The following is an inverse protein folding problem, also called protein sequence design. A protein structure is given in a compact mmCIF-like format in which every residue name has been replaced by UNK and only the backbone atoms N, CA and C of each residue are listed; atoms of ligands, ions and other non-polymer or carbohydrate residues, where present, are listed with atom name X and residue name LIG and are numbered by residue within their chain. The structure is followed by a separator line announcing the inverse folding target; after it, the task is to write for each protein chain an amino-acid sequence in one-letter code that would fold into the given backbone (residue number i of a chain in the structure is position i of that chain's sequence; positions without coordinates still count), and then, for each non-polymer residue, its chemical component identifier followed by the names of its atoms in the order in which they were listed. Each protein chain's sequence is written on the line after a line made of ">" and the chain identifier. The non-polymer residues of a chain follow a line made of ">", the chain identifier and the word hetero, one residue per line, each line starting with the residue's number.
data_IF_394689799449
#
_entry.id   IF_394689799449
#
_cell.length_a   1.000
_cell.length_b   1.000
_cell.length_c   1.000
_cell.angle_alpha   90.00
_cell.angle_beta   90.00
_cell.angle_gamma   90.00
#
_symmetry.space_group_name_H-M   'P 1'
#
loop_
_entity.id
_entity.type
_entity.pdbx_description
1 polymer ?
#
# COMPACT_ATOMS: atom_id res chain seq x y z
N UNK A 1 -51.46 -11.92 -10.96
CA UNK A 1 -50.86 -11.57 -11.88
C UNK A 1 -49.21 -12.05 -12.64
N UNK A 2 -48.23 -12.73 -11.65
CA UNK A 2 -47.04 -13.53 -11.83
C UNK A 2 -47.81 -14.99 -12.61
N UNK A 3 -49.39 -15.77 -12.60
CA UNK A 3 -49.51 -16.66 -13.25
C UNK A 3 -49.44 -16.62 -14.27
N UNK A 4 -50.16 -14.96 -14.66
CA UNK A 4 -50.08 -14.56 -16.56
C UNK A 4 -49.08 -14.67 -17.07
N UNK A 5 -47.69 -13.55 -16.37
CA UNK A 5 -46.35 -13.64 -16.31
C UNK A 5 -45.81 -15.24 -17.00
N UNK A 6 -45.90 -16.01 -16.35
CA UNK A 6 -45.82 -17.54 -16.40
C UNK A 6 -46.01 -18.36 -17.56
N UNK A 7 -47.45 -18.03 -17.89
CA UNK A 7 -48.39 -18.28 -19.04
C UNK A 7 -47.76 -17.67 -20.31
N UNK A 8 -47.43 -16.77 -20.62
CA UNK A 8 -47.10 -15.41 -21.66
C UNK A 8 -45.31 -15.28 -22.15
N UNK A 9 -44.88 -16.00 -20.63
CA UNK A 9 -43.18 -15.90 -21.14
C UNK A 9 -43.06 -16.98 -21.60
N UNK A 10 -43.52 -18.16 -20.52
CA UNK A 10 -43.15 -19.93 -20.90
C UNK A 10 -43.69 -20.90 -21.37
N UNK A 11 -45.11 -20.29 -22.48
CA UNK A 11 -45.86 -20.90 -23.28
C UNK A 11 -45.47 -22.49 -23.57
N UNK A 12 -44.20 -21.97 -24.22
CA UNK A 12 -43.71 -23.20 -24.82
C UNK A 12 -43.72 -24.51 -23.81
N UNK A 13 -43.38 -24.71 -22.48
CA UNK A 13 -42.82 -24.82 -21.50
C UNK A 13 -44.10 -24.89 -20.60
N UNK A 14 -45.06 -24.64 -20.89
CA UNK A 14 -46.66 -24.82 -20.07
C UNK A 14 -47.43 -25.89 -20.80
N UNK A 15 -47.41 -25.60 -22.02
CA UNK A 15 -48.54 -26.61 -23.44
C UNK A 15 -47.67 -27.79 -23.03
N UNK A 16 -46.23 -28.02 -22.84
CA UNK A 16 -45.47 -29.17 -23.12
C UNK A 16 -45.92 -30.22 -22.24
N UNK A 17 -46.02 -31.44 -22.04
CA UNK A 17 -46.49 -32.28 -21.33
C UNK A 17 -45.80 -32.40 -20.50
N UNK A 18 -43.71 -32.76 -20.79
CA UNK A 18 -42.80 -32.63 -20.20
C UNK A 18 -42.67 -31.24 -19.67
N UNK A 19 -42.81 -30.40 -19.75
CA UNK A 19 -42.35 -29.05 -19.38
C UNK A 19 -42.07 -28.93 -18.23
N UNK A 20 -42.38 -29.39 -16.71
CA UNK A 20 -41.56 -28.92 -15.67
C UNK A 20 -40.13 -29.55 -15.96
N UNK A 21 -40.12 -30.82 -16.54
CA UNK A 21 -38.59 -31.15 -16.47
C UNK A 21 -38.06 -30.56 -17.38
N UNK A 22 -38.20 -29.95 -18.40
CA UNK A 22 -37.88 -29.07 -19.76
C UNK A 22 -37.26 -28.08 -19.00
N UNK A 23 -38.31 -27.09 -18.36
CA UNK A 23 -38.62 -25.87 -17.48
C UNK A 23 -37.34 -26.16 -16.54
N UNK A 24 -37.04 -27.00 -15.94
CA UNK A 24 -35.72 -27.26 -14.96
C UNK A 24 -34.60 -27.18 -15.44
N UNK A 25 -34.35 -27.77 -16.62
CA UNK A 25 -33.25 -27.33 -17.19
C UNK A 25 -32.88 -26.61 -17.70
N UNK A 26 -33.64 -25.58 -18.01
CA UNK A 26 -33.92 -24.08 -18.65
C UNK A 26 -33.12 -23.61 -17.18
N UNK A 27 -33.65 -23.70 -16.18
CA UNK A 27 -33.73 -23.03 -14.72
C UNK A 27 -32.18 -23.31 -14.54
N UNK A 28 -31.30 -24.48 -14.96
CA UNK A 28 -30.32 -25.31 -14.50
C UNK A 28 -28.98 -24.38 -15.66
N UNK A 29 -29.43 -24.45 -16.88
CA UNK A 29 -28.23 -23.83 -17.87
C UNK A 29 -28.78 -21.90 -17.70
N UNK A 30 -29.92 -21.46 -16.82
CA UNK A 30 -29.67 -20.17 -16.63
C UNK A 30 -28.68 -19.72 -14.85
N UNK A 31 -28.92 -20.83 -14.47
CA UNK A 31 -27.99 -20.82 -12.74
C UNK A 31 -26.31 -21.02 -13.76
N UNK A 32 -26.21 -22.09 -14.39
CA UNK A 32 -24.92 -22.22 -15.07
C UNK A 32 -24.04 -21.11 -15.75
N UNK A 33 -24.82 -20.66 -16.25
CA UNK A 33 -24.97 -19.22 -17.58
C UNK A 33 -24.71 -18.01 -16.29
N UNK A 34 -24.84 -17.69 -15.67
CA UNK A 34 -24.61 -16.56 -15.00
C UNK A 34 -23.92 -17.06 -13.39
N UNK A 35 -23.31 -18.28 -12.85
CA UNK A 35 -21.98 -18.20 -12.25
C UNK A 35 -21.17 -18.24 -13.58
N UNK A 36 -21.14 -18.73 -14.51
CA UNK A 36 -19.89 -19.13 -15.16
C UNK A 36 -19.62 -17.78 -15.79
N UNK A 37 -20.29 -16.89 -16.13
CA UNK A 37 -19.98 -15.42 -16.33
C UNK A 37 -19.06 -14.67 -15.20
N UNK A 38 -19.72 -14.82 -14.02
CA UNK A 38 -19.32 -14.38 -12.52
C UNK A 38 -17.92 -14.81 -12.61
N UNK A 39 -17.78 -16.30 -12.41
CA UNK A 39 -16.43 -17.18 -12.18
C UNK A 39 -15.52 -16.76 -13.42
N UNK A 40 -15.66 -16.34 -14.24
CA UNK A 40 -14.47 -16.23 -15.47
C UNK A 40 -14.36 -14.87 -15.29
N UNK A 41 -14.98 -13.74 -14.84
CA UNK A 41 -14.49 -12.33 -14.59
C UNK A 41 -13.47 -12.22 -13.05
N UNK A 42 -14.06 -13.26 -12.26
CA UNK A 42 -13.26 -13.00 -11.16
C UNK A 42 -12.08 -13.39 -10.87
N UNK A 43 -11.96 -15.15 -11.42
CA UNK A 43 -11.06 -16.09 -12.03
C UNK A 43 -9.80 -15.17 -13.00
N UNK A 44 -10.23 -13.87 -13.57
CA UNK A 44 -9.31 -12.77 -14.34
C UNK A 44 -8.83 -12.24 -13.49
N UNK A 45 -9.77 -11.50 -12.76
CA UNK A 45 -9.72 -10.59 -11.36
C UNK A 45 -8.48 -11.31 -10.73
N UNK A 46 -8.62 -12.58 -10.52
CA UNK A 46 -7.73 -13.32 -9.43
C UNK A 46 -6.28 -13.42 -10.02
N UNK A 47 -6.02 -14.04 -11.19
CA UNK A 47 -4.85 -14.14 -11.64
C UNK A 47 -4.10 -12.98 -11.73
N UNK A 48 -4.41 -11.45 -12.04
CA UNK A 48 -3.81 -10.32 -11.80
C UNK A 48 -3.44 -9.43 -10.69
N UNK A 49 -4.04 -10.60 -9.62
CA UNK A 49 -3.83 -10.07 -8.48
C UNK A 49 -2.91 -10.98 -7.76
N UNK A 50 -2.70 -12.12 -8.12
CA UNK A 50 -1.83 -13.14 -7.84
C UNK A 50 -0.48 -12.50 -8.59
N UNK A 51 -0.11 -12.68 -10.23
CA UNK A 51 0.97 -11.63 -10.58
C UNK A 51 1.28 -10.31 -10.06
N UNK A 52 0.65 -9.21 -9.56
CA UNK A 52 0.99 -8.17 -8.47
C UNK A 52 1.04 -8.98 -7.15
N UNK A 53 0.88 -9.75 -6.98
CA UNK A 53 1.35 -10.28 -5.53
C UNK A 53 2.66 -10.92 -5.95
N UNK A 54 3.09 -11.64 -6.93
CA UNK A 54 4.32 -11.76 -7.16
C UNK A 54 5.01 -11.11 -6.76
N UNK A 55 5.18 -9.87 -8.13
CA UNK A 55 5.82 -8.67 -8.17
C UNK A 55 6.19 -8.09 -6.49
N UNK A 56 5.19 -7.82 -5.99
CA UNK A 56 5.21 -6.94 -4.79
C UNK A 56 6.11 -8.03 -3.81
N UNK A 57 6.29 -9.13 -3.49
CA UNK A 57 7.02 -10.27 -3.07
C UNK A 57 8.42 -10.32 -3.16
N UNK A 58 8.81 -10.05 -4.33
CA UNK A 58 10.12 -10.20 -5.21
C UNK A 58 10.40 -8.88 -4.88
N UNK A 59 9.52 -7.69 -5.11
CA UNK A 59 10.22 -5.83 -4.08
C UNK A 59 10.66 -6.53 -3.08
N UNK A 60 9.74 -7.25 -1.68
CA UNK A 60 9.82 -7.43 -0.59
C UNK A 60 11.15 -8.27 -0.24
N UNK A 61 11.33 -9.26 -1.02
CA UNK A 61 12.43 -10.09 -1.03
C UNK A 61 13.70 -9.42 -0.93
N UNK A 62 13.70 -8.33 -2.05
CA UNK A 62 14.67 -7.51 -2.32
C UNK A 62 14.78 -6.18 -1.09
N UNK A 63 13.90 -5.85 -0.73
CA UNK A 63 14.10 -4.74 0.26
C UNK A 63 14.42 -6.10 1.76
N UNK A 64 14.22 -7.25 1.87
CA UNK A 64 14.87 -7.44 3.23
C UNK A 64 16.24 -7.86 3.38
N UNK A 65 16.83 -7.62 2.18
CA UNK A 65 18.55 -7.79 2.16
C UNK A 65 19.03 -6.26 2.65
N UNK A 66 18.44 -5.25 2.60
CA UNK A 66 19.23 -4.04 3.24
C UNK A 66 18.49 -3.76 4.90
N UNK A 67 19.45 -2.80 5.56
CA UNK A 67 19.22 -2.92 7.23
C UNK A 67 17.91 -2.62 7.44
N UNK A 68 17.18 -3.08 7.94
CA UNK A 68 16.05 -3.06 8.64
C UNK A 68 16.14 -2.58 10.01
N UNK A 69 14.99 -2.01 10.65
CA UNK A 69 14.68 -1.94 11.98
C UNK A 69 13.95 -2.83 12.79
N UNK A 70 14.35 -3.61 13.95
CA UNK A 70 13.55 -4.53 14.89
C UNK A 70 12.43 -3.48 15.20
N UNK A 71 11.32 -4.41 15.55
CA UNK A 71 10.42 -4.59 16.17
C UNK A 71 9.97 -3.44 17.65
N UNK A 72 10.77 -4.38 18.30
CA UNK A 72 11.37 -3.83 19.52
C UNK A 72 12.23 -2.34 19.69
N UNK A 73 12.82 -2.13 18.84
CA UNK A 73 13.69 -0.89 18.41
C UNK A 73 12.81 0.29 17.85
N UNK A 74 11.73 0.09 17.08
CA UNK A 74 11.45 0.69 16.23
C UNK A 74 10.50 2.06 16.69
N UNK A 75 10.06 2.06 17.78
CA UNK A 75 9.19 2.85 18.78
C UNK A 75 10.57 4.29 19.19
N UNK A 76 11.68 3.11 19.61
CA UNK A 76 12.60 4.15 20.55
C UNK A 76 13.32 4.79 19.03
N UNK A 77 13.47 4.32 18.12
CA UNK A 77 14.24 4.96 17.09
C UNK A 77 13.54 5.75 16.27
N UNK A 78 12.35 5.76 16.47
CA UNK A 78 11.68 6.69 15.60
C UNK A 78 11.29 8.05 16.93
N UNK A 79 11.28 7.83 18.14
CA UNK A 79 11.21 8.31 19.07
C UNK A 79 12.30 9.82 18.90
N UNK A 80 13.98 9.15 18.65
CA UNK A 80 14.76 9.67 18.47
C UNK A 80 15.24 10.20 16.99
N UNK A 81 14.45 9.75 15.79
CA UNK A 81 14.47 10.61 14.59
C UNK A 81 13.60 11.92 15.03
N UNK A 82 12.38 11.76 15.68
CA UNK A 82 11.56 13.06 15.98
C UNK A 82 12.15 14.24 16.51
N UNK A 83 12.48 13.92 17.97
CA UNK A 83 13.58 14.94 19.04
C UNK A 83 14.60 15.45 18.08
N UNK A 84 15.40 14.50 17.10
CA UNK A 84 16.64 14.71 16.57
C UNK A 84 16.10 16.14 15.42
N UNK A 85 14.50 15.41 14.48
CA UNK A 85 14.32 16.96 13.92
C UNK A 85 14.15 18.17 14.33
N UNK A 86 13.73 17.99 15.51
CA UNK A 86 12.89 19.14 16.64
C UNK A 86 14.20 20.00 17.02
N UNK A 87 15.51 19.24 17.49
CA UNK A 87 16.34 19.86 17.83
C UNK A 87 16.63 20.89 16.24
N UNK A 88 17.41 20.28 15.53
CA UNK A 88 17.57 20.58 14.23
C UNK A 88 16.86 22.07 13.37
N UNK A 89 15.44 21.40 13.75
CA UNK A 89 14.47 22.64 13.64
C UNK A 89 14.97 23.92 14.24
N UNK A 90 14.83 24.10 15.55
CA UNK A 90 15.51 25.18 16.66
C UNK A 90 16.41 25.36 16.19
N UNK A 91 17.44 25.01 15.96
CA UNK A 91 18.66 25.24 15.69
C UNK A 91 18.81 25.99 14.08
N UNK A 92 17.88 25.60 13.34
CA UNK A 92 17.77 26.26 12.17
C UNK A 92 17.34 27.58 12.20
N UNK A 93 16.17 27.59 12.73
CA UNK A 93 14.78 29.39 13.66
C UNK A 93 16.16 30.12 14.00
N UNK A 94 16.96 29.25 14.93
CA UNK A 94 17.95 30.23 15.61
C UNK A 94 18.90 30.76 14.91
N UNK A 95 19.52 29.40 14.12
CA UNK A 95 20.72 30.20 13.12
C UNK A 95 20.36 31.34 11.94
N UNK A 96 19.14 30.77 11.40
CA UNK A 96 18.61 31.82 10.66
C UNK A 96 18.28 33.29 10.95
N UNK A 97 17.90 33.41 11.98
CA UNK A 97 17.65 34.58 12.90
C UNK A 97 18.90 35.14 13.38
N UNK A 98 19.40 34.59 13.61
CA UNK A 98 21.01 35.47 13.95
C UNK A 98 21.70 35.21 12.76
N UNK A 99 22.22 34.77 11.77
CA UNK A 99 22.60 34.89 10.15
C UNK A 99 21.58 36.43 9.63
N UNK A 100 20.61 36.11 10.06
CA UNK A 100 19.67 37.97 8.96
C UNK A 100 20.16 39.19 9.74
N UNK A 101 20.14 38.52 11.47
CA UNK A 101 20.64 39.99 12.32
C UNK A 101 22.64 41.00 11.58
N UNK A 102 23.24 39.26 11.33
CA UNK A 102 24.23 39.26 10.88
C UNK A 102 24.97 39.93 9.69
N UNK A 103 23.47 39.63 8.91
CA UNK A 103 23.89 39.44 7.17
C UNK A 103 23.37 41.51 6.98
N UNK A 104 22.87 42.19 7.65
CA UNK A 104 22.45 43.75 7.68
C UNK A 104 24.26 44.09 7.89
N UNK A 105 25.05 43.60 7.74
CA UNK A 105 26.67 44.45 8.15
C UNK A 105 26.91 44.44 6.78
N UNK A 106 26.87 43.55 5.80
CA UNK A 106 26.87 43.26 4.36
C UNK A 106 25.58 44.08 3.45
N UNK A 107 24.98 43.70 3.91
CA UNK A 107 23.59 45.44 3.02
C UNK A 107 23.09 45.97 4.06
N UNK A 108 24.46 47.60 3.37
CA UNK A 108 24.43 48.51 4.15
C UNK A 108 23.08 49.38 3.68
N UNK A 109 22.35 48.97 2.39
CA UNK A 109 20.90 50.05 2.14
C UNK A 109 19.54 49.24 2.70
N UNK A 110 18.69 50.59 2.30
CA UNK A 110 17.47 50.00 3.10
C UNK A 110 16.56 49.93 2.10
N UNK A 111 15.17 49.12 2.46
CA UNK A 111 14.09 49.38 1.73
C UNK A 111 13.95 47.90 1.47
N UNK A 112 12.58 47.24 1.32
CA UNK A 112 12.35 45.77 1.19
C UNK A 112 13.23 45.13 0.22
N UNK A 113 13.96 45.58 -0.41
CA UNK A 113 15.11 44.65 -1.70
C UNK A 113 16.12 44.20 -0.33
N UNK A 114 16.47 45.16 0.47
CA UNK A 114 17.34 44.94 1.83
C UNK A 114 17.15 43.73 2.23
N UNK A 115 15.75 43.96 3.19
CA UNK A 115 15.03 42.66 3.64
C UNK A 115 14.99 41.18 3.02
N UNK A 116 15.06 41.14 1.60
CA UNK A 116 14.79 40.29 0.70
C UNK A 116 16.16 39.74 0.71
N UNK A 117 17.32 40.32 0.16
CA UNK A 117 18.67 40.04 0.46
C UNK A 117 18.97 39.06 1.71
N UNK A 118 18.95 40.22 2.54
CA UNK A 118 18.90 39.53 3.77
C UNK A 118 18.57 38.26 4.42
N UNK A 119 17.41 37.68 3.90
CA UNK A 119 16.55 36.71 4.23
C UNK A 119 17.40 35.99 3.26
N UNK A 120 17.05 36.02 2.18
CA UNK A 120 17.65 34.83 1.32
C UNK A 120 19.39 34.51 1.53
N UNK A 121 20.12 35.66 1.87
CA UNK A 121 21.43 35.58 2.39
C UNK A 121 21.68 34.82 4.00
N UNK A 122 20.21 34.78 4.70
CA UNK A 122 20.39 34.21 6.26
C UNK A 122 20.24 32.76 5.38
N UNK A 123 19.26 32.06 4.94
CA UNK A 123 18.52 31.07 4.92
C UNK A 123 19.84 30.28 4.07
N UNK A 124 20.75 30.77 3.03
CA UNK A 124 21.86 30.40 2.54
C UNK A 124 22.82 29.68 3.53
N UNK A 125 23.54 30.83 3.92
CA UNK A 125 24.35 30.35 4.95
C UNK A 125 24.19 29.26 5.96
N UNK A 126 22.70 29.39 6.65
CA UNK A 126 22.09 28.28 7.57
C UNK A 126 22.15 27.05 6.77
N UNK A 127 21.82 26.84 5.81
CA UNK A 127 21.58 25.55 5.24
C UNK A 127 23.57 25.09 4.70
N UNK A 128 24.14 25.83 4.21
CA UNK A 128 25.66 25.35 3.81
C UNK A 128 26.46 25.18 5.08
N UNK A 129 26.32 25.81 6.01
CA UNK A 129 26.65 25.43 7.61
C UNK A 129 26.54 24.11 7.99
N UNK A 130 24.94 23.87 7.88
CA UNK A 130 24.08 22.89 8.50
C UNK A 130 25.49 21.45 7.43
N UNK A 131 24.97 21.83 6.67
CA UNK A 131 25.60 20.46 5.51
C UNK A 131 26.82 20.51 5.53
N UNK A 132 28.01 21.73 6.04
CA UNK A 132 28.80 21.72 5.90
C UNK A 132 29.32 20.31 7.40
N UNK A 133 28.77 21.17 8.49
CA UNK A 133 28.99 20.23 9.88
C UNK A 133 28.44 18.96 9.65
N UNK A 134 27.21 18.63 9.17
CA UNK A 134 27.09 17.26 8.84
C UNK A 134 27.97 16.28 8.16
N UNK A 135 28.36 16.89 6.92
CA UNK A 135 29.46 16.06 6.82
C UNK A 135 30.87 15.92 7.19
N UNK A 136 31.28 16.43 7.89
CA UNK A 136 32.59 17.17 8.57
C UNK A 136 32.39 16.08 9.96
N UNK A 137 31.09 15.78 10.39
CA UNK A 137 30.93 14.84 11.60
C UNK A 137 31.29 13.57 11.21
N UNK A 138 29.69 13.29 9.50
CA UNK A 138 29.94 12.34 8.87
C UNK A 138 31.71 11.68 8.71
N UNK A 139 32.64 12.33 8.13
CA UNK A 139 33.82 12.32 7.81
C UNK A 139 34.87 11.74 8.93
N UNK A 140 34.81 12.55 10.31
CA UNK A 140 35.45 12.57 11.89
C UNK A 140 35.16 11.53 12.43
N UNK A 141 34.39 11.37 12.96
CA UNK A 141 33.70 10.54 13.90
C UNK A 141 33.58 8.83 12.84
N UNK A 142 33.48 8.73 11.53
CA UNK A 142 33.56 7.58 10.87
C UNK A 142 32.98 6.33 11.22
N UNK A 143 31.72 6.30 11.71
CA UNK A 143 30.85 5.11 12.63
C UNK A 143 30.37 4.61 11.28
N UNK A 144 30.31 3.23 11.27
CA UNK A 144 29.40 2.34 10.91
C UNK A 144 27.87 2.85 10.74
N UNK A 145 27.10 3.03 9.64
CA UNK A 145 25.85 3.34 9.47
C UNK A 145 24.80 2.05 10.17
N UNK A 146 23.82 2.48 11.08
CA UNK A 146 23.03 1.64 11.47
C UNK A 146 22.82 0.18 11.04
N UNK A 147 23.17 -0.95 11.97
CA UNK A 147 23.02 -2.35 11.30
C UNK A 147 24.00 -2.20 9.80
N UNK A 148 24.68 -1.39 9.52
CA UNK A 148 25.81 -1.85 8.21
C UNK A 148 27.17 -2.94 8.52
N UNK A 149 26.81 -3.89 7.59
CA UNK A 149 28.02 -4.72 7.75
C UNK A 149 29.10 -4.04 7.17
N UNK A 150 29.43 -3.29 6.32
CA UNK A 150 30.48 -3.02 5.56
C UNK A 150 30.48 -1.25 6.16
N UNK A 151 32.24 -1.10 6.75
CA UNK A 151 32.70 0.51 6.44
C UNK A 151 33.73 1.17 5.48
N UNK A 152 33.14 1.98 4.73
CA UNK A 152 33.86 2.56 3.73
C UNK A 152 35.45 3.09 4.12
N UNK A 153 36.19 3.02 3.08
CA UNK A 153 37.42 3.59 3.95
C UNK A 153 37.37 5.06 3.97
N UNK A 154 38.03 5.35 4.93
CA UNK A 154 38.40 6.95 5.00
C UNK A 154 38.70 7.84 4.39
N UNK A 155 38.20 8.74 3.64
CA UNK A 155 38.82 10.13 2.80
C UNK A 155 39.49 10.90 3.42
N UNK A 156 40.99 10.48 3.90
CA UNK A 156 41.08 11.80 4.40
C UNK A 156 41.80 13.57 4.05
N UNK A 157 41.56 13.42 2.67
CA UNK A 157 41.87 14.55 2.06
C UNK A 157 40.53 14.77 1.62
N UNK A 158 39.15 14.38 1.79
CA UNK A 158 37.57 15.14 2.01
C UNK A 158 37.90 15.89 3.37
N UNK A 159 37.93 14.65 4.11
CA UNK A 159 37.93 15.23 5.55
C UNK A 159 38.89 16.64 5.99
N UNK A 160 40.20 16.44 5.76
CA UNK A 160 41.24 17.67 5.34
C UNK A 160 40.52 19.05 5.15
N UNK A 161 39.89 19.13 3.61
CA UNK A 161 39.13 19.72 3.17
C UNK A 161 37.86 20.58 3.79
N UNK A 162 36.80 19.65 4.13
CA UNK A 162 36.03 20.39 5.37
C UNK A 162 36.38 20.65 6.53
N UNK A 163 37.08 20.31 6.98
CA UNK A 163 37.74 21.06 8.47
C UNK A 163 38.49 22.41 8.06
N UNK A 164 38.90 22.56 6.74
CA UNK A 164 39.65 23.57 6.11
C UNK A 164 38.14 24.96 6.45
N UNK A 165 37.44 24.37 5.47
CA UNK A 165 35.93 24.93 5.01
C UNK A 165 35.10 25.50 6.71
N UNK A 166 35.06 24.19 7.52
CA UNK A 166 35.15 24.84 8.76
C UNK A 166 35.49 25.75 9.30
N UNK A 167 36.75 26.18 9.70
CA UNK A 167 37.21 27.05 10.05
C UNK A 167 37.38 28.55 9.94
N UNK A 168 37.03 28.00 8.30
CA UNK A 168 36.65 29.55 7.34
C UNK A 168 35.07 30.06 7.64
N UNK A 169 34.53 29.36 7.63
CA UNK A 169 33.30 29.23 7.90
C UNK A 169 32.89 30.19 9.09
N UNK A 170 33.80 29.45 10.73
CA UNK A 170 33.79 29.84 11.97
C UNK A 170 34.57 31.42 12.05
N UNK A 171 35.36 31.29 11.20
CA UNK A 171 36.17 32.66 11.19
C UNK A 171 35.39 33.60 10.57
N UNK A 172 34.97 33.15 9.33
CA UNK A 172 33.81 34.19 8.89
C UNK A 172 32.56 34.77 9.23
N UNK A 173 32.30 33.63 9.82
CA UNK A 173 30.66 34.17 11.25
C UNK A 173 31.16 35.04 12.60
N UNK A 174 32.17 34.75 13.20
CA UNK A 174 33.11 35.04 14.18
C UNK A 174 33.35 36.69 13.32
N UNK A 175 33.81 37.01 12.36
CA UNK A 175 34.30 38.44 11.85
C UNK A 175 32.69 39.29 11.98
N UNK A 176 31.94 38.45 11.59
CA UNK A 176 30.72 39.65 10.84
C UNK A 176 29.91 39.70 12.00
N UNK A 177 29.81 38.79 13.19
CA UNK A 177 29.23 38.86 14.70
C UNK A 177 30.13 39.82 15.31
N UNK A 178 31.08 39.93 15.50
CA UNK A 178 31.71 41.00 15.82
C UNK A 178 31.47 42.58 15.19
N UNK A 179 31.68 42.77 14.24
CA UNK A 179 31.18 44.14 13.16
C UNK A 179 29.86 44.42 13.97
N UNK A 180 29.01 43.50 13.90
CA UNK A 180 27.63 43.67 14.24
C UNK A 180 27.61 43.93 15.89
N UNK A 181 28.08 43.32 16.71
CA UNK A 181 28.05 43.66 17.68
C UNK A 181 28.57 45.03 18.12
N UNK A 182 29.74 45.22 17.75
CA UNK A 182 30.41 46.87 17.82
C UNK A 182 29.42 47.85 18.03
N UNK A 183 28.48 47.65 16.53
CA UNK A 183 27.36 48.18 16.10
C UNK A 183 26.40 48.33 16.78
N UNK A 184 25.92 47.49 17.76
CA UNK A 184 24.71 47.14 18.34
C UNK A 184 24.97 47.81 19.76
N UNK A 185 26.01 47.54 20.54
CA UNK A 185 26.09 47.86 21.40
C UNK A 185 26.93 49.21 22.20
N UNK A 186 27.30 49.93 20.72
CA UNK A 186 27.98 51.11 21.14
C UNK A 186 29.12 51.66 21.74
N UNK A 187 30.61 50.60 21.13
CA UNK A 187 31.59 50.41 22.21
C UNK A 187 32.84 49.18 21.51
N UNK A 188 33.56 49.17 22.11
CA UNK A 188 34.55 48.09 22.01
C UNK A 188 33.90 46.92 21.24
N UNK A 189 32.54 46.55 21.20
CA UNK A 189 32.48 44.86 20.96
C UNK A 189 32.05 44.04 21.79
N UNK A 190 32.99 44.43 23.38
CA UNK A 190 32.82 43.52 24.44
C UNK A 190 31.88 43.23 25.44
N UNK A 191 30.54 43.81 25.05
CA UNK A 191 29.82 43.58 25.80
C UNK A 191 28.88 42.57 25.69
N UNK A 192 27.99 41.73 26.94
CA UNK A 192 27.46 40.28 27.42
C UNK A 192 26.46 40.21 26.35
N UNK A 193 25.86 40.37 25.57
CA UNK A 193 25.03 40.50 24.13
C UNK A 193 25.70 39.84 23.12
N UNK A 194 26.50 41.03 22.74
CA UNK A 194 27.33 40.26 21.47
C UNK A 194 28.12 39.33 21.57
N UNK A 195 28.97 39.23 22.79
CA UNK A 195 29.49 37.87 23.28
C UNK A 195 29.10 36.65 22.89
N UNK A 196 27.35 36.72 23.58
CA UNK A 196 26.84 35.49 23.81
C UNK A 196 25.78 34.99 22.31
N UNK A 197 25.45 36.25 21.31
CA UNK A 197 25.54 36.25 19.80
C UNK A 197 26.51 35.27 19.27
N UNK A 198 27.82 35.69 19.20
CA UNK A 198 28.81 35.18 18.69
C UNK A 198 29.11 33.71 19.31
N UNK A 199 28.66 33.82 20.59
CA UNK A 199 29.16 32.56 20.74
C UNK A 199 27.83 31.14 20.13
N UNK A 200 26.99 31.73 20.40
CA UNK A 200 25.68 31.24 19.75
C UNK A 200 25.50 30.70 18.11
N UNK A 201 25.94 31.85 17.46
CA UNK A 201 25.94 31.95 15.80
C UNK A 201 27.26 30.99 15.29
N UNK A 202 28.21 30.55 16.56
CA UNK A 202 29.23 29.68 16.31
C UNK A 202 28.78 28.54 16.97
N UNK A 203 28.00 27.99 17.64
CA UNK A 203 28.09 26.61 18.40
C UNK A 203 26.69 26.20 17.71
N UNK A 204 25.61 26.63 17.18
CA UNK A 204 24.28 26.43 16.66
C UNK A 204 24.58 25.28 15.25
N UNK A 205 25.16 25.71 14.37
CA UNK A 205 25.66 25.09 13.02
C UNK A 205 26.32 23.80 13.75
N UNK A 206 27.00 23.70 14.76
CA UNK A 206 27.69 22.96 15.24
C UNK A 206 27.22 21.52 15.95
N UNK A 207 25.58 21.69 16.47
CA UNK A 207 24.91 21.19 17.33
C UNK A 207 23.92 20.43 16.22
N UNK A 208 23.49 21.43 14.87
CA UNK A 208 22.54 21.14 14.24
C UNK A 208 23.49 20.35 13.39
N UNK A 209 24.56 20.39 12.99
CA UNK A 209 25.19 19.39 11.89
C UNK A 209 25.72 17.78 12.61
N UNK A 210 25.77 17.86 14.01
CA UNK A 210 25.89 17.05 14.97
C UNK A 210 24.81 15.92 14.68
N UNK A 211 23.91 16.56 15.10
CA UNK A 211 22.14 15.99 15.00
C UNK A 211 21.72 15.61 13.83
N UNK A 212 21.96 15.98 12.82
CA UNK A 212 21.97 15.76 11.61
C UNK A 212 22.53 14.84 10.75
N UNK A 213 23.89 14.44 11.11
CA UNK A 213 24.57 13.35 11.44
C UNK A 213 24.08 12.50 12.21
N UNK A 214 23.37 12.09 13.40
CA UNK A 214 23.46 11.11 14.42
C UNK A 214 21.93 10.41 13.44
N UNK A 215 20.91 12.13 13.07
CA UNK A 215 19.47 11.49 12.30
C UNK A 215 19.80 10.69 11.10
N UNK A 216 20.80 10.75 10.26
CA UNK A 216 21.34 10.07 8.76
C UNK A 216 21.81 8.53 9.44
N UNK A 217 22.32 8.31 10.24
CA UNK A 217 22.46 7.15 10.25
C UNK A 217 21.39 5.77 10.69
N UNK A 218 19.90 6.82 11.04
CA UNK A 218 18.67 5.53 11.60
C UNK A 218 17.61 6.02 9.95
N UNK A 219 17.92 7.02 9.48
CA UNK A 219 17.18 7.15 8.10
C UNK A 219 16.64 6.37 7.08
N UNK A 220 17.64 5.79 6.66
CA UNK A 220 17.54 4.47 5.73
C UNK A 220 17.22 3.01 6.36
N UNK A 221 17.70 2.76 7.42
CA UNK A 221 16.87 1.80 8.16
C UNK A 221 15.36 1.81 8.17
N UNK A 222 15.45 3.33 8.95
CA UNK A 222 13.97 3.33 9.19
C UNK A 222 12.85 3.58 7.93
N UNK A 223 13.27 4.25 6.83
CA UNK A 223 12.64 4.40 5.20
C UNK A 223 12.23 2.99 4.62
N UNK A 224 13.64 2.00 4.74
CA UNK A 224 13.70 0.93 4.06
C UNK A 224 12.50 -0.04 5.74
N UNK A 225 12.07 -0.16 6.50
CA UNK A 225 11.44 -0.81 7.65
C UNK A 225 10.05 -0.38 7.52
N UNK A 226 9.95 1.05 7.34
CA UNK A 226 8.56 1.38 6.78
C UNK A 226 7.82 0.96 5.11
N UNK A 227 8.87 0.58 4.44
CA UNK A 227 8.46 0.34 2.81
C UNK A 227 8.12 -1.07 3.06
N UNK A 228 8.84 -2.06 3.68
CA UNK A 228 8.41 -3.52 3.83
C UNK A 228 7.05 -3.27 4.61
N UNK A 229 6.92 -2.62 6.09
CA UNK A 229 5.57 -2.33 6.22
C UNK A 229 4.39 -2.24 5.09
N UNK A 230 4.38 -1.48 4.23
CA UNK A 230 3.58 -1.32 3.18
C UNK A 230 3.63 -1.95 2.20
N UNK A 231 4.65 -2.60 1.75
CA UNK A 231 4.44 -3.86 0.80
C UNK A 231 3.48 -5.06 1.31
N UNK A 232 3.67 -5.65 2.73
CA UNK A 232 3.29 -6.68 3.66
C UNK A 232 1.42 -5.96 3.44
N UNK A 233 1.55 -5.21 3.95
CA UNK A 233 0.10 -4.65 3.99
C UNK A 233 -0.80 -4.40 2.42
N UNK A 234 0.20 -4.11 1.56
CA UNK A 234 -0.53 -4.50 -0.08
C UNK A 234 -0.70 -5.76 -0.12
N UNK A 235 0.43 -6.75 -0.26
CA UNK A 235 0.14 -8.19 -0.21
C UNK A 235 -1.24 -8.97 0.27
N UNK A 236 -1.38 -8.50 2.18
CA UNK A 236 -2.34 -8.71 2.78
C UNK A 236 -3.65 -8.24 1.95
N UNK A 237 -3.29 -7.20 1.59
CA UNK A 237 -5.03 -6.32 1.29
C UNK A 237 -5.43 -7.30 -0.34
N UNK A 238 -3.93 -7.46 -0.88
CA UNK A 238 -4.62 -8.38 -2.54
C UNK A 238 -4.91 -9.76 -2.15
N UNK A 239 -4.12 -10.41 -1.19
CA UNK A 239 -4.64 -11.80 -0.92
C UNK A 239 -5.99 -11.69 -0.12
N UNK A 240 -6.56 -10.88 0.34
CA UNK A 240 -7.79 -10.61 0.82
C UNK A 240 -9.07 -10.49 0.31
N UNK A 241 -8.32 -9.48 -1.31
CA UNK A 241 -9.40 -9.24 -2.26
C UNK A 241 -9.61 -10.83 -3.31
N UNK A 242 -8.41 -11.11 -3.12
CA UNK A 242 -8.45 -12.43 -4.00
C UNK A 242 -9.52 -13.94 -2.52
N UNK A 243 -9.83 -14.02 -1.67
CA UNK A 243 -10.46 -14.79 -1.00
C UNK A 243 -11.55 -13.95 -0.72
N UNK A 244 -11.73 -12.67 -0.66
CA UNK A 244 -13.36 -12.25 -0.69
C UNK A 244 -13.97 -12.21 -2.37
N UNK A 245 -13.10 -12.62 -3.15
CA UNK A 245 -13.63 -12.49 -5.03
C UNK A 245 -14.33 -14.44 -4.86
N UNK A 246 -13.35 -15.42 -4.01
CA UNK A 246 -13.77 -16.68 -3.99
C UNK A 246 -15.17 -17.17 -3.13
N UNK A 247 -15.21 -16.12 -1.86
CA UNK A 247 -16.65 -15.80 -1.31
C UNK A 247 -17.71 -15.38 -2.03
N UNK A 248 -17.38 -14.55 -2.97
CA UNK A 248 -18.39 -14.21 -3.78
C UNK A 248 -18.65 -15.33 -4.63
N UNK A 249 -17.97 -15.96 -5.12
CA UNK A 249 -18.62 -16.76 -6.47
C UNK A 249 -19.52 -18.01 -5.56
N UNK A 250 -19.06 -18.44 -4.43
CA UNK A 250 -19.90 -19.34 -3.79
C UNK A 250 -21.08 -18.89 -3.08
N UNK A 251 -21.14 -17.64 -2.72
CA UNK A 251 -22.33 -17.13 -2.48
C UNK A 251 -23.60 -16.58 -3.26
N UNK A 252 -22.64 -16.32 -4.49
CA UNK A 252 -23.31 -16.34 -5.76
C UNK A 252 -24.32 -17.69 -6.58
N UNK A 253 -23.39 -18.49 -6.31
CA UNK A 253 -23.89 -19.84 -6.70
C UNK A 253 -25.02 -20.59 -5.98
N UNK A 254 -24.66 -20.21 -4.50
CA UNK A 254 -25.58 -20.78 -3.36
C UNK A 254 -26.78 -19.82 -3.78
N UNK A 255 -27.20 -18.32 -4.02
CA UNK A 255 -28.34 -17.47 -3.65
C UNK A 255 -28.60 -17.64 -5.17
N UNK A 256 -28.24 -18.07 -6.42
CA UNK A 256 -28.82 -18.17 -7.57
C UNK A 256 -28.88 -19.67 -7.59
N UNK A 257 -28.90 -20.56 -6.99
CA UNK A 257 -29.46 -22.35 -6.95
C UNK A 257 -30.44 -21.61 -5.98
N UNK A 258 -30.84 -21.62 -4.96
CA UNK A 258 -31.97 -21.00 -4.55
C UNK A 258 -33.15 -20.53 -4.75
N UNK A 259 -32.69 -19.25 -5.57
CA UNK A 259 -33.82 -18.14 -6.69
C UNK A 259 -34.37 -19.26 -7.45
N UNK A 260 -33.53 -19.95 -8.63
CA UNK A 260 -33.38 -20.64 -9.68
C UNK A 260 -34.54 -21.76 -8.92
N UNK A 261 -34.16 -22.63 -8.06
CA UNK A 261 -35.04 -23.84 -7.14
C UNK A 261 -36.43 -23.28 -7.14
N UNK A 262 -36.68 -22.19 -5.77
CA UNK A 262 -37.99 -21.46 -5.83
C UNK A 262 -38.53 -20.83 -6.87
N UNK A 263 -37.80 -20.07 -7.86
CA UNK A 263 -38.78 -19.90 -9.68
C UNK A 263 -39.30 -21.78 -10.22
N UNK A 264 -38.38 -22.38 -9.94
CA UNK A 264 -39.24 -23.74 -10.61
C UNK A 264 -40.21 -24.58 -9.82
N UNK A 265 -40.52 -24.01 -8.55
CA UNK A 265 -41.39 -24.46 -7.71
C UNK A 265 -42.71 -23.60 -8.05
N UNK A 266 -42.34 -22.02 -8.19
CA UNK A 266 -43.05 -21.78 -8.42
C UNK A 266 -44.15 -21.92 -10.01
N UNK A 267 -42.89 -22.01 -11.01
CA UNK A 267 -43.24 -22.54 -12.27
C UNK A 267 -44.28 -23.86 -11.80
N UNK A 268 -43.75 -25.13 -11.41
CA UNK A 268 -44.37 -26.29 -10.96
C UNK A 268 -45.96 -26.19 -10.36
N UNK A 269 -45.79 -25.11 -9.59
CA UNK A 269 -47.55 -25.35 -9.18
C UNK A 269 -48.59 -24.55 -9.89
N UNK A 270 -47.85 -23.50 -11.07
CA UNK A 270 -48.96 -23.09 -11.77
C UNK A 270 -48.92 -23.73 -13.02
N UNK A 271 -48.22 -24.55 -13.24
CA UNK A 271 -48.81 -26.00 -14.44
C UNK A 271 -49.22 -26.41 -14.18
N UNK A 272 -49.26 -27.24 -12.81
CA UNK A 272 -50.06 -28.34 -12.24
C UNK A 272 -51.17 -27.87 -11.78
N UNK A 273 -51.37 -27.01 -11.89
CA UNK A 273 -52.79 -26.01 -11.66
C UNK A 273 -53.54 -25.99 -12.66
N UNK A 274 -52.66 -25.88 -13.85
CA UNK A 274 -52.67 -25.56 -15.84
C UNK A 274 -53.80 -26.78 -16.07
N UNK A 275 -52.49 -28.11 -15.97
CA UNK A 275 -52.76 -29.59 -16.04
C UNK A 275 -54.08 -29.89 -15.37
N UNK A 276 -54.65 -29.64 -14.48
CA UNK A 276 -56.08 -30.07 -14.02
C UNK A 276 -57.16 -29.28 -14.13
N UNK A 277 -57.18 -28.25 -14.51
CA UNK A 277 -58.21 -27.31 -15.36
C UNK A 277 -58.15 -27.70 -16.68
N UNK A 278 -57.34 -28.43 -17.94
CA UNK A 278 -57.38 -28.87 -18.64
C UNK A 278 -57.67 -30.44 -19.05
N UNK A 279 -57.24 -30.99 -17.90
CA UNK A 279 -57.50 -32.63 -18.00
C UNK A 279 -56.37 -33.20 -18.33
N UNK A 280 -55.27 -32.30 -18.31
CA UNK A 280 -53.96 -33.03 -18.54
C UNK A 280 -53.29 -33.90 -17.33
N UNK A 281 -52.65 -35.18 -17.58
CA UNK A 281 -52.59 -35.80 -16.58
C UNK A 281 -50.92 -35.67 -16.05
N UNK A 282 -50.87 -35.47 -14.57
CA UNK A 282 -50.21 -34.77 -14.28
C UNK A 282 -48.55 -35.43 -14.71
N UNK A 283 -47.21 -34.86 -14.87
CA UNK A 283 -46.15 -34.89 -15.19
C UNK A 283 -45.14 -36.01 -14.53
N UNK A 284 -44.82 -36.83 -14.52
CA UNK A 284 -44.50 -37.82 -13.62
C UNK A 284 -42.79 -37.12 -13.29
N UNK A 285 -42.55 -37.21 -12.58
CA UNK A 285 -41.30 -36.55 -11.77
C UNK A 285 -39.93 -37.00 -11.04
N UNK A 286 -40.66 -38.53 -10.42
CA UNK A 286 -39.59 -39.53 -9.60
C UNK A 286 -38.56 -39.55 -10.40
N UNK A 287 -37.23 -39.35 -9.91
CA UNK A 287 -35.97 -39.92 -10.83
C UNK A 287 -35.37 -38.50 -11.41
N UNK A 288 -36.32 -37.79 -11.57
CA UNK A 288 -35.88 -36.66 -11.98
C UNK A 288 -35.11 -35.79 -11.13
N UNK A 289 -34.16 -34.89 -11.36
CA UNK A 289 -33.33 -33.96 -10.51
C UNK A 289 -34.48 -32.72 -10.18
N UNK A 290 -35.42 -32.66 -10.39
CA UNK A 290 -36.70 -31.37 -10.16
C UNK A 290 -37.66 -32.43 -9.12
N UNK A 291 -37.23 -32.78 -8.93
CA UNK A 291 -38.24 -33.53 -8.12
C UNK A 291 -38.04 -33.39 -6.62
N UNK A 292 -36.71 -32.75 -6.01
CA UNK A 292 -36.64 -32.44 -4.72
C UNK A 292 -35.43 -31.22 -4.88
N UNK A 293 -35.56 -30.83 -3.65
CA UNK A 293 -34.28 -29.75 -3.42
C UNK A 293 -32.85 -30.00 -3.69
N UNK A 294 -32.58 -31.06 -2.87
CA UNK A 294 -31.54 -31.57 -2.82
C UNK A 294 -30.82 -32.48 -3.97
N UNK A 295 -31.97 -33.18 -4.51
CA UNK A 295 -31.51 -33.67 -6.30
C UNK A 295 -31.27 -32.53 -7.09
N UNK A 296 -32.20 -30.95 -7.21
CA UNK A 296 -31.99 -29.84 -7.56
C UNK A 296 -30.41 -29.35 -7.73
N UNK A 297 -30.26 -29.74 -6.12
CA UNK A 297 -28.84 -28.58 -5.99
C UNK A 297 -27.15 -29.99 -5.92
N UNK A 298 -27.63 -31.01 -5.86
CA UNK A 298 -26.94 -32.38 -6.67
C UNK A 298 -26.34 -32.14 -7.99
N UNK A 299 -27.39 -31.91 -9.01
CA UNK A 299 -27.27 -31.68 -10.40
C UNK A 299 -26.67 -30.19 -10.72
N UNK A 300 -26.85 -29.51 -10.23
CA UNK A 300 -25.80 -28.00 -9.82
C UNK A 300 -24.87 -28.08 -9.94
N UNK A 301 -24.32 -28.59 -8.39
CA UNK A 301 -23.09 -28.64 -8.39
C UNK A 301 -22.27 -29.86 -9.45
N UNK A 302 -23.01 -30.77 -9.52
CA UNK A 302 -22.22 -31.82 -10.52
C UNK A 302 -22.11 -31.28 -11.96
N UNK A 303 -23.05 -30.16 -12.31
CA UNK A 303 -22.80 -30.08 -13.67
C UNK A 303 -21.89 -28.71 -13.91
N UNK A 304 -21.68 -28.05 -12.48
CA UNK A 304 -21.09 -27.18 -12.33
C UNK A 304 -19.77 -27.59 -12.50
N UNK A 305 -19.12 -28.41 -11.25
CA UNK A 305 -17.77 -29.13 -11.65
C UNK A 305 -17.59 -29.84 -12.78
N UNK A 306 -18.55 -30.29 -13.66
CA UNK A 306 -18.14 -30.92 -15.32
C UNK A 306 -17.92 -30.13 -15.92
N UNK A 307 -18.39 -28.99 -16.00
CA UNK A 307 -17.89 -27.67 -17.02
C UNK A 307 -16.90 -27.23 -16.32
N UNK A 308 -16.62 -26.95 -15.12
CA UNK A 308 -15.41 -25.97 -14.85
C UNK A 308 -13.87 -26.59 -14.94
N UNK A 309 -14.32 -28.46 -15.08
CA UNK A 309 -13.13 -29.26 -15.17
C UNK A 309 -12.65 -29.17 -17.01
N UNK A 310 -13.53 -28.86 -17.70
CA UNK A 310 -13.68 -28.71 -19.26
C UNK A 310 -13.28 -27.27 -19.38
N UNK A 311 -13.68 -26.64 -18.72
CA UNK A 311 -12.83 -25.33 -18.86
C UNK A 311 -11.44 -24.77 -18.70
N UNK A 312 -11.12 -25.67 -17.70
CA UNK A 312 -9.18 -25.39 -17.48
C UNK A 312 -8.80 -26.04 -18.50
N UNK A 313 -9.63 -27.78 -18.46
CA UNK A 313 -8.59 -28.77 -19.67
C UNK A 313 -8.34 -27.94 -21.02
N UNK A 314 -9.69 -26.82 -21.76
CA UNK A 314 -9.21 -26.48 -22.29
C UNK A 314 -8.30 -24.72 -22.67
N UNK A 315 -8.14 -23.98 -21.16
CA UNK A 315 -7.51 -23.45 -20.97
C UNK A 315 -5.88 -23.76 -20.72
N UNK A 316 -5.84 -24.80 -20.37
CA UNK A 316 -3.91 -25.26 -20.27
C UNK A 316 -3.75 -26.24 -21.69
N UNK A 317 -4.67 -26.45 -22.60
CA UNK A 317 -4.26 -26.87 -23.75
C UNK A 317 -3.62 -25.78 -24.82
N UNK A 318 -4.18 -24.72 -24.45
CA UNK A 318 -3.95 -23.47 -24.79
C UNK A 318 -2.79 -22.69 -23.89
N UNK A 319 -2.13 -22.92 -23.02
CA UNK A 319 -1.11 -22.38 -22.10
C UNK A 319 0.24 -24.11 -22.17
N UNK A 320 0.47 -24.69 -22.92
CA UNK A 320 1.60 -25.03 -22.54
C UNK A 320 3.00 -24.49 -22.05
N UNK A 321 3.02 -24.15 -20.47
CA UNK A 321 4.12 -23.76 -19.81
C UNK A 321 3.56 -24.32 -18.60
N UNK A 322 4.69 -25.10 -18.09
CA UNK A 322 4.44 -25.37 -16.79
C UNK A 322 4.26 -24.19 -15.19
N UNK A 323 3.09 -25.11 -14.88
CA UNK A 323 3.22 -25.07 -13.58
C UNK A 323 2.22 -26.20 -13.09
N UNK A 324 2.88 -26.33 -11.75
CA UNK A 324 2.57 -28.36 -11.40
C UNK A 324 0.99 -27.53 -10.61
N UNK A 325 -0.10 -28.28 -10.57
CA UNK A 325 -1.11 -28.97 -9.60
C UNK A 325 -1.84 -27.91 -8.85
N UNK A 326 -2.94 -29.00 -9.04
CA UNK A 326 -4.27 -28.40 -8.37
C UNK A 326 -4.53 -27.52 -7.06
N UNK A 327 -5.15 -26.40 -6.84
CA UNK A 327 -5.69 -25.29 -5.64
C UNK A 327 -7.46 -26.29 -6.11
N UNK A 328 -7.65 -26.70 -7.19
CA UNK A 328 -9.55 -26.70 -6.90
C UNK A 328 -9.74 -27.53 -6.38
N UNK A 329 -8.98 -28.84 -5.97
CA UNK A 329 -9.62 -29.86 -5.61
C UNK A 329 -10.04 -29.81 -3.84
N UNK A 330 -9.13 -28.87 -3.23
CA UNK A 330 -9.57 -28.50 -1.79
C UNK A 330 -10.65 -27.80 -1.68
N UNK A 331 -10.80 -27.01 -2.74
CA UNK A 331 -11.97 -25.52 -2.58
C UNK A 331 -13.17 -26.63 -2.66
N UNK A 332 -13.44 -27.45 -3.64
CA UNK A 332 -14.72 -27.87 -3.46
C UNK A 332 -15.21 -28.97 -2.49
N UNK A 333 -14.11 -29.48 -1.67
CA UNK A 333 -14.47 -30.22 0.10
C UNK A 333 -14.96 -28.97 0.77
N UNK A 334 -14.41 -27.87 0.70
CA UNK A 334 -14.75 -27.28 1.80
C UNK A 334 -16.21 -26.32 1.55
N UNK A 335 -16.72 -26.34 0.16
CA UNK A 335 -17.99 -25.58 -0.36
C UNK A 335 -19.46 -26.66 0.22
N UNK A 336 -18.96 -27.75 0.85
CA UNK A 336 -19.63 -28.49 1.27
C UNK A 336 -19.78 -29.69 2.21
N UNK A 337 -18.53 -29.39 3.08
CA UNK A 337 -18.44 -30.21 4.24
C UNK A 337 -18.70 -29.00 5.47
N UNK A 338 -20.26 -29.16 5.50
CA UNK A 338 -21.18 -28.72 6.64
C UNK A 338 -22.30 -29.40 7.07
#
# INVERSE_FOLDING_TARGET
>A
MRYLFFIIWYHQWFKNHDGIKAFAQQCMNWLLRSTFQLAAKLKKQNKQLAEKIKELTAELNDRLLHPTINADEFSAIQGKIFSYNFIIFICITGEAFFNFFASRALFNFKGYLAITAQTIFSVLITWIAIALFENLFLHLLYERPYKGEYKEKRHWGKLISLSIMAIGYEAFTYYICKVRGVQIEGGEGNGIIATAMMIAGMLIPIIAGYYAYEKRRYISPYKNTRRIERLNKRIAAKTNDIKANEQDMETHFKKECQDRWAYLQEFKTYKENWNQKHSISQEHLSEHFCSTEDGFIKEAIQRYKKEAIQEERISSADVASDTPGSYHDAEIKELFSN
#
